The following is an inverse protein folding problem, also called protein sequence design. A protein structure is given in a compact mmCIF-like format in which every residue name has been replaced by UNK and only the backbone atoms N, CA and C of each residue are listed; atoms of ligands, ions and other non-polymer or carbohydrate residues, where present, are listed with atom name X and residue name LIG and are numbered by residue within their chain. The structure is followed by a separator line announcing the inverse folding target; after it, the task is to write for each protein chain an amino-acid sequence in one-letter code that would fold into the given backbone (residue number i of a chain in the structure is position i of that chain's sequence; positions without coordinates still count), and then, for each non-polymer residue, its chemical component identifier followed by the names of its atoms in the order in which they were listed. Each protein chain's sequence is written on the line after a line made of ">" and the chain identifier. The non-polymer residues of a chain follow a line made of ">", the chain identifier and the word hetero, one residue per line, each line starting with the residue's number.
data_IF_287243274004
#
_entry.id   IF_287243274004
#
_cell.length_a   1.000
_cell.length_b   1.000
_cell.length_c   1.000
_cell.angle_alpha   90.00
_cell.angle_beta   90.00
_cell.angle_gamma   90.00
#
_symmetry.space_group_name_H-M   'P 1'
#
loop_
_entity.id
_entity.type
_entity.pdbx_description
1 polymer ?
#
# COMPACT_ATOMS: atom_id res chain seq x y z
N UNK A 1 13.67 -13.11 -5.55
CA UNK A 1 13.88 -11.65 -4.97
C UNK A 1 13.87 -11.95 -3.11
N UNK A 2 15.17 -11.78 -2.71
CA UNK A 2 14.86 -11.79 -1.41
C UNK A 2 14.02 -10.68 -0.74
N UNK A 3 12.86 -11.52 0.20
CA UNK A 3 11.81 -10.91 1.17
C UNK A 3 13.04 -9.41 2.25
N UNK A 4 13.07 -8.25 1.56
CA UNK A 4 12.90 -7.37 2.33
C UNK A 4 12.43 -7.45 3.77
N UNK A 5 12.76 -7.79 4.91
CA UNK A 5 12.20 -7.51 6.65
C UNK A 5 12.61 -6.00 6.66
N UNK A 6 11.72 -5.79 7.28
CA UNK A 6 11.91 -4.13 8.03
C UNK A 6 13.04 -4.78 9.18
N UNK A 7 13.87 -3.34 9.08
CA UNK A 7 15.01 -3.30 10.24
C UNK A 7 14.41 -3.43 11.91
N UNK A 8 13.28 -2.47 11.65
CA UNK A 8 12.44 -2.27 13.03
C UNK A 8 11.21 -2.33 12.85
N UNK A 9 10.11 -2.87 13.39
CA UNK A 9 8.76 -2.80 13.22
C UNK A 9 8.30 -2.19 14.86
N UNK A 10 7.61 -1.88 15.36
CA UNK A 10 6.92 -1.38 16.04
C UNK A 10 5.08 -1.08 16.24
N UNK A 11 4.52 -1.36 16.80
CA UNK A 11 2.95 -1.62 16.48
C UNK A 11 2.31 -0.98 17.69
N UNK A 12 1.39 -0.18 17.80
CA UNK A 12 0.53 -0.16 19.51
C UNK A 12 -0.67 0.37 18.74
N UNK A 13 -1.92 0.01 20.23
CA UNK A 13 -3.31 0.17 19.51
C UNK A 13 -3.07 1.80 20.21
N UNK A 14 -3.87 2.72 19.60
CA UNK A 14 -4.27 4.43 19.82
C UNK A 14 -5.32 4.16 20.42
N UNK A 15 -5.63 5.15 21.99
CA UNK A 15 -6.90 5.56 22.15
C UNK A 15 -8.15 5.39 22.01
N UNK A 16 -8.34 6.17 20.64
CA UNK A 16 -9.24 5.64 19.39
C UNK A 16 -9.35 4.84 19.52
N UNK A 17 -8.89 3.47 19.88
CA UNK A 17 -8.88 1.80 18.86
C UNK A 17 -8.45 1.88 17.55
N UNK A 18 -7.79 2.83 16.79
CA UNK A 18 -6.77 2.71 16.04
C UNK A 18 -5.22 2.07 16.07
N UNK A 19 -4.99 1.34 14.98
CA UNK A 19 -3.76 0.85 15.32
C UNK A 19 -2.71 1.68 14.26
N UNK A 20 -1.38 1.53 14.93
CA UNK A 20 -0.37 2.51 14.87
C UNK A 20 0.79 1.38 14.28
N UNK A 21 1.36 1.52 13.25
CA UNK A 21 2.95 0.91 12.71
C UNK A 21 3.80 1.68 12.02
N UNK A 22 4.90 1.81 12.50
CA UNK A 22 6.17 2.22 12.49
C UNK A 22 7.01 1.23 12.18
N UNK A 23 7.08 1.13 10.67
CA UNK A 23 8.85 0.45 10.16
C UNK A 23 9.37 0.92 9.56
N UNK A 24 10.58 0.76 9.86
CA UNK A 24 12.17 1.12 9.40
C UNK A 24 12.51 0.14 7.84
N UNK A 25 13.05 0.42 7.15
CA UNK A 25 13.63 -0.40 6.10
C UNK A 25 14.97 0.50 5.70
N UNK A 26 15.96 -0.60 4.67
CA UNK A 26 17.08 -0.30 4.63
C UNK A 26 16.56 0.84 2.90
N UNK A 27 17.28 1.56 2.91
CA UNK A 27 16.62 2.14 1.85
C UNK A 27 17.56 1.60 0.36
N UNK A 28 16.48 1.78 -0.97
CA UNK A 28 17.22 0.58 -1.74
C UNK A 28 18.39 1.42 -2.90
N UNK A 29 18.53 2.63 -2.58
CA UNK A 29 19.68 3.06 -3.14
C UNK A 29 21.18 2.95 -2.32
N UNK A 30 20.60 3.82 -0.61
CA UNK A 30 21.98 3.80 -0.55
C UNK A 30 21.30 2.47 1.21
N UNK A 31 22.25 1.70 1.16
CA UNK A 31 22.01 1.00 2.14
C UNK A 31 22.14 1.30 3.31
N UNK A 32 22.87 2.81 3.55
CA UNK A 32 23.01 3.65 5.01
C UNK A 32 21.99 4.45 5.04
N UNK A 33 21.03 4.46 4.10
CA UNK A 33 19.44 5.39 4.15
C UNK A 33 18.46 4.21 4.59
N UNK A 34 17.55 5.40 5.46
CA UNK A 34 16.45 4.33 5.86
C UNK A 34 15.52 4.98 5.01
N UNK A 35 14.06 4.66 5.02
CA UNK A 35 12.95 4.79 4.62
C UNK A 35 12.49 4.01 6.22
N UNK A 36 11.64 5.34 6.30
CA UNK A 36 10.56 4.91 8.24
C UNK A 36 9.06 5.08 7.14
N UNK A 37 8.38 4.21 7.36
CA UNK A 37 6.68 3.81 7.27
C UNK A 37 5.76 4.16 8.56
N UNK A 38 5.35 5.00 8.57
CA UNK A 38 4.54 5.36 9.71
C UNK A 38 2.53 5.28 8.83
N UNK A 39 2.06 4.71 9.49
CA UNK A 39 0.54 3.75 9.41
C UNK A 39 -0.44 3.47 10.42
N UNK A 40 -1.43 4.18 10.13
CA UNK A 40 -2.53 4.29 11.32
C UNK A 40 -3.65 3.83 10.39
N UNK A 41 -4.07 2.28 10.72
CA UNK A 41 -5.56 1.75 10.67
C UNK A 41 -6.19 1.90 11.28
N UNK A 42 -7.61 1.65 10.94
CA UNK A 42 -9.17 1.98 11.68
C UNK A 42 -9.35 0.65 11.36
N UNK A 43 -10.13 -0.12 12.36
CA UNK A 43 -11.42 -0.97 11.97
C UNK A 43 -12.57 -0.55 11.83
N UNK A 44 -13.12 -0.48 10.68
CA UNK A 44 -14.80 -0.07 10.15
C UNK A 44 -15.38 -1.26 9.22
N UNK A 45 -16.72 -1.24 9.94
CA UNK A 45 -17.41 -2.20 9.13
C UNK A 45 -16.62 -3.86 9.16
N UNK A 46 -15.85 -3.92 10.02
CA UNK A 46 -15.01 -5.58 10.26
C UNK A 46 -13.90 -5.42 9.45
N UNK A 47 -13.36 -4.31 8.27
CA UNK A 47 -12.48 -4.10 7.84
C UNK A 47 -11.43 -3.07 7.91
N UNK A 48 -9.98 -3.61 8.00
CA UNK A 48 -9.06 -2.61 8.72
C UNK A 48 -8.65 -1.51 7.30
N UNK A 49 -9.50 -0.55 7.63
CA UNK A 49 -8.91 1.03 6.27
C UNK A 49 -7.44 1.77 7.06
N UNK A 50 -7.21 2.11 5.88
CA UNK A 50 -5.71 2.58 6.14
C UNK A 50 -6.46 4.58 6.43
N UNK A 51 -6.51 4.89 7.56
CA UNK A 51 -6.32 6.39 7.78
C UNK A 51 -5.25 7.33 7.25
N UNK A 52 -3.89 7.01 7.52
CA UNK A 52 -3.10 7.59 7.12
C UNK A 52 -2.13 7.07 6.94
N UNK A 53 -0.86 7.45 5.85
CA UNK A 53 0.19 6.57 5.89
C UNK A 53 1.18 7.52 5.11
N UNK A 54 2.41 8.02 6.26
CA UNK A 54 3.23 8.45 5.80
C UNK A 54 4.93 7.85 5.41
N UNK A 55 5.85 8.31 4.20
CA UNK A 55 6.59 7.22 4.54
C UNK A 55 7.77 8.35 4.13
N UNK A 56 8.84 8.56 4.74
CA UNK A 56 9.88 9.63 5.10
C UNK A 56 11.52 8.62 4.83
N UNK A 57 11.64 9.27 3.75
CA UNK A 57 13.57 8.67 3.49
C UNK A 57 14.16 9.80 4.04
N UNK A 58 15.12 8.94 5.04
CA UNK A 58 16.29 9.62 5.83
C UNK A 58 17.86 9.35 5.44
N UNK A 59 18.43 10.28 5.08
CA UNK A 59 19.60 10.50 3.98
C UNK A 59 20.68 9.73 5.41
N UNK A 60 21.90 9.29 4.51
CA UNK A 60 23.22 8.90 6.02
C UNK A 60 23.39 9.88 6.17
N UNK A 61 23.56 11.04 5.79
CA UNK A 61 23.59 12.47 6.67
C UNK A 61 22.89 13.19 7.61
N UNK A 62 21.31 12.42 7.64
CA UNK A 62 20.42 12.84 8.99
C UNK A 62 19.49 13.18 8.09
N UNK A 63 19.41 14.35 6.76
CA UNK A 63 18.78 14.50 5.98
C UNK A 63 17.38 13.53 6.38
N UNK A 64 15.74 14.44 6.25
CA UNK A 64 14.95 14.08 5.90
C UNK A 64 13.80 14.20 4.88
N UNK A 65 13.26 13.23 3.95
CA UNK A 65 12.61 13.99 2.86
C UNK A 65 11.12 13.14 2.66
N UNK A 66 10.33 13.85 2.54
CA UNK A 66 9.18 12.69 2.63
C UNK A 66 8.92 12.42 0.83
N UNK A 67 8.44 10.94 1.14
CA UNK A 67 8.00 9.82 -0.03
C UNK A 67 6.77 10.42 -0.78
N UNK A 68 6.11 10.29 -1.95
CA UNK A 68 5.34 9.93 -2.27
C UNK A 68 4.50 9.11 -1.87
N UNK A 69 2.93 9.60 -1.54
CA UNK A 69 2.13 8.17 -0.75
C UNK A 69 1.77 7.33 -1.77
N UNK A 70 2.10 6.57 -1.98
CA UNK A 70 1.75 5.37 -2.60
C UNK A 70 0.18 5.11 -2.16
N UNK A 71 -0.72 5.89 -2.95
CA UNK A 71 -2.20 5.23 -2.67
C UNK A 71 -1.80 3.70 -3.30
N UNK A 72 -2.63 2.65 -2.59
CA UNK A 72 -2.68 1.42 -3.45
C UNK A 72 -3.42 1.52 -4.32
N UNK A 73 -3.34 1.28 -5.77
CA UNK A 73 -3.80 1.31 -6.48
C UNK A 73 -5.12 0.55 -6.25
N UNK A 74 -6.18 0.72 -6.11
CA UNK A 74 -7.66 0.32 -5.96
C UNK A 74 -7.87 -1.24 -6.86
N UNK A 75 -7.58 -1.98 -6.89
CA UNK A 75 -7.79 -2.79 -7.74
C UNK A 75 -9.39 -2.79 -8.18
N UNK A 76 -8.98 -2.38 -9.58
CA UNK A 76 -10.32 -2.41 -9.88
C UNK A 76 -10.65 -3.48 -10.61
N UNK A 77 -11.78 -4.22 -10.21
CA UNK A 77 -12.36 -5.14 -10.65
C UNK A 77 -13.03 -4.74 -12.17
N UNK A 78 -11.83 -5.32 -12.95
CA UNK A 78 -12.74 -4.35 -14.43
C UNK A 78 -13.90 -5.27 -14.47
N UNK A 79 -14.95 -4.51 -15.01
CA UNK A 79 -16.44 -5.79 -14.76
C UNK A 79 -15.95 -6.64 -15.87
N UNK A 80 -16.43 -7.86 -15.69
CA UNK A 80 -16.62 -8.82 -16.71
C UNK A 80 -17.66 -8.67 -17.84
N UNK A 81 -17.22 -7.61 -19.05
CA UNK A 81 -18.02 -7.57 -19.98
C UNK A 81 -18.43 -8.83 -20.23
N UNK A 82 -19.41 -9.61 -20.51
CA UNK A 82 -20.62 -10.78 -20.91
C UNK A 82 -20.70 -10.57 -22.26
N UNK A 83 -20.23 -10.22 -23.76
CA UNK A 83 -20.22 -10.14 -24.29
C UNK A 83 -22.00 -11.06 -25.11
N UNK A 84 -22.75 -10.39 -25.57
CA UNK A 84 -23.79 -11.16 -25.76
C UNK A 84 -23.11 -11.40 -26.78
N UNK A 85 -23.31 -12.90 -27.49
CA UNK A 85 -22.88 -13.67 -28.66
C UNK A 85 -24.54 -13.46 -29.69
N UNK A 86 -24.45 -12.51 -30.50
CA UNK A 86 -25.08 -12.07 -31.41
C UNK A 86 -25.49 -13.56 -32.51
N UNK A 87 -26.67 -14.11 -32.31
CA UNK A 87 -26.96 -14.88 -33.49
C UNK A 87 -26.75 -14.06 -34.81
N UNK A 88 -25.83 -15.48 -35.44
CA UNK A 88 -25.70 -15.14 -36.93
C UNK A 88 -26.86 -15.72 -37.66
N UNK A 89 -27.80 -14.69 -38.51
CA UNK A 89 -28.45 -15.10 -38.84
C UNK A 89 -28.02 -16.05 -40.25
N UNK A 90 -29.13 -17.41 -40.25
CA UNK A 90 -29.06 -18.00 -41.44
C UNK A 90 -29.45 -17.31 -42.95
N UNK A 91 -28.82 -16.60 -43.46
CA UNK A 91 -29.69 -16.04 -45.36
C UNK A 91 -28.43 -16.66 -45.99
N UNK A 92 -28.74 -17.99 -46.33
CA UNK A 92 -28.40 -18.90 -47.25
C UNK A 92 -28.50 -19.76 -48.38
N UNK A 93 -29.35 -19.40 -49.09
CA UNK A 93 -29.85 -19.88 -50.43
C UNK A 93 -30.30 -21.36 -50.38
#
# INVERSE_FOLDING_TARGET
>A
MAKSYPKFKFMNRLPNGDYLTISVWPGKKDPKAEVLTIQIRRLEGGEWVTMGRLAVYRSSDGSYSQLPERFPQAKVKEPEVEFPSEELGDEGT
#
